data_IF_817638169603
#
_entry.id   IF_817638169603
#
_cell.length_a   1.000
_cell.length_b   1.000
_cell.length_c   1.000
_cell.angle_alpha   90.00
_cell.angle_beta   90.00
_cell.angle_gamma   90.00
#
_symmetry.space_group_name_H-M   'P 1'
#
loop_
_entity.id
_entity.type
_entity.pdbx_description
1 polymer ?
#
# COMPACT_ATOMS: atom_id res chain seq x y z
N UNK A 1 15.04 -11.79 18.84
CA UNK A 1 16.60 -12.16 18.53
C UNK A 1 17.07 -11.34 17.36
N UNK A 2 18.16 -11.16 17.52
CA UNK A 2 18.96 -10.74 16.62
C UNK A 2 20.05 -11.82 16.13
N UNK A 3 20.14 -12.49 14.79
CA UNK A 3 20.90 -13.46 14.58
C UNK A 3 22.15 -13.08 13.75
N UNK A 4 23.35 -13.69 13.74
CA UNK A 4 24.45 -13.19 12.82
C UNK A 4 24.99 -14.44 12.42
N UNK A 5 24.93 -14.63 11.12
CA UNK A 5 25.43 -16.69 10.68
C UNK A 5 24.99 -17.65 11.78
N UNK A 6 23.92 -17.28 12.42
CA UNK A 6 23.40 -18.39 12.66
C UNK A 6 23.93 -18.40 14.63
N UNK A 7 24.08 -17.34 14.79
CA UNK A 7 24.48 -17.21 16.31
C UNK A 7 23.48 -15.99 17.09
N UNK A 8 23.10 -16.25 18.12
CA UNK A 8 22.13 -15.26 18.42
C UNK A 8 23.15 -14.41 19.16
N UNK A 9 22.89 -13.13 18.52
CA UNK A 9 24.11 -11.69 18.80
C UNK A 9 23.31 -10.69 19.71
N UNK A 10 22.07 -10.99 20.58
CA UNK A 10 20.85 -10.35 21.22
C UNK A 10 21.86 -9.43 22.05
N UNK A 11 22.48 -9.41 22.78
CA UNK A 11 23.30 -9.53 24.10
C UNK A 11 24.58 -8.87 23.80
N UNK A 12 25.22 -9.35 22.58
CA UNK A 12 26.50 -8.60 21.86
C UNK A 12 26.11 -7.59 21.65
N UNK A 13 25.59 -6.76 21.08
CA UNK A 13 24.97 -5.75 20.28
C UNK A 13 24.70 -4.82 20.85
N UNK A 14 24.61 -5.05 22.28
CA UNK A 14 23.92 -3.59 22.82
C UNK A 14 25.08 -3.16 24.13
N UNK A 15 26.60 -3.54 23.70
CA UNK A 15 28.03 -3.08 24.48
C UNK A 15 28.00 -1.35 23.97
N UNK A 16 28.79 -0.49 24.53
CA UNK A 16 28.97 0.66 24.46
C UNK A 16 30.27 0.58 22.92
N UNK A 17 31.23 -0.22 23.11
CA UNK A 17 31.99 -0.45 21.77
C UNK A 17 31.35 -0.65 20.65
N UNK A 18 30.24 -1.56 20.68
CA UNK A 18 29.30 -1.79 19.28
C UNK A 18 28.84 -0.96 18.84
N UNK A 19 28.10 0.05 19.99
CA UNK A 19 27.42 1.30 19.65
C UNK A 19 28.47 2.15 19.04
N UNK A 20 29.74 2.71 19.49
CA UNK A 20 30.81 3.41 18.40
C UNK A 20 30.59 2.72 16.91
N UNK A 21 31.52 1.29 16.62
CA UNK A 21 31.27 0.67 15.88
C UNK A 21 29.96 1.10 15.23
N UNK A 22 28.77 0.96 15.38
CA UNK A 22 27.39 0.85 14.23
C UNK A 22 27.54 2.55 13.88
N UNK A 23 28.15 3.44 15.07
CA UNK A 23 27.83 5.00 14.06
C UNK A 23 28.74 5.07 13.68
N UNK A 24 30.05 4.88 13.59
CA UNK A 24 31.81 5.05 12.57
C UNK A 24 31.25 4.19 11.04
N UNK A 25 30.03 3.01 11.64
CA UNK A 25 30.29 2.06 10.10
C UNK A 25 28.95 2.93 8.96
N UNK A 26 28.05 3.27 9.91
CA UNK A 26 26.63 4.19 9.49
C UNK A 26 27.26 5.19 8.93
N UNK A 27 28.15 6.27 9.15
CA UNK A 27 28.79 6.80 8.78
C UNK A 27 29.24 6.89 6.93
N UNK A 28 30.42 5.84 7.05
CA UNK A 28 30.36 5.45 5.69
C UNK A 28 29.43 5.52 3.86
N UNK A 29 29.42 6.36 3.12
CA UNK A 29 28.46 6.63 2.37
C UNK A 29 27.69 5.84 1.21
N UNK A 30 28.86 4.45 0.76
CA UNK A 30 28.00 3.18 0.65
C UNK A 30 27.26 2.55 1.07
N UNK A 31 27.94 2.35 2.92
CA UNK A 31 26.74 1.87 3.80
C UNK A 31 25.39 2.50 3.64
N UNK A 32 25.65 3.40 3.65
CA UNK A 32 24.31 4.49 3.75
C UNK A 32 23.23 4.01 3.12
N UNK A 33 24.11 4.32 1.73
CA UNK A 33 23.01 4.42 0.77
C UNK A 33 22.41 2.75 0.53
N UNK A 34 23.45 1.72 0.94
CA UNK A 34 22.85 0.54 0.80
C UNK A 34 22.13 0.13 1.79
N UNK A 35 21.71 0.49 3.40
CA UNK A 35 21.17 0.57 4.41
C UNK A 35 19.54 1.24 4.04
N UNK A 36 20.05 2.40 3.03
CA UNK A 36 18.77 3.70 2.86
C UNK A 36 17.34 3.03 1.81
N UNK A 37 18.09 1.99 0.96
CA UNK A 37 17.14 0.90 0.09
C UNK A 37 16.85 0.21 0.82
N UNK A 38 17.69 -0.92 1.80
CA UNK A 38 16.86 -1.87 2.79
C UNK A 38 15.79 -1.40 3.63
N UNK A 39 16.00 -0.02 4.48
CA UNK A 39 15.08 1.00 5.20
C UNK A 39 13.57 1.23 4.45
N UNK A 40 13.54 1.42 3.40
CA UNK A 40 12.76 2.36 2.53
C UNK A 40 11.88 1.04 1.74
N UNK A 41 12.57 -0.26 1.53
CA UNK A 41 11.77 -1.47 0.83
C UNK A 41 11.15 -2.27 2.45
N UNK A 42 11.72 -2.25 3.17
CA UNK A 42 11.01 -2.77 4.86
C UNK A 42 9.56 -1.95 5.06
N UNK A 43 9.22 -0.87 5.14
CA UNK A 43 8.68 0.56 4.73
C UNK A 43 7.68 0.51 3.84
N UNK A 44 7.61 0.19 2.59
CA UNK A 44 6.77 0.53 1.64
C UNK A 44 6.09 -1.68 2.34
N UNK A 45 7.04 -2.25 2.29
CA UNK A 45 6.06 -3.87 2.35
C UNK A 45 5.35 -3.79 4.01
N UNK A 46 5.88 -3.01 5.15
CA UNK A 46 4.69 -2.81 6.17
C UNK A 46 4.45 -1.77 6.84
N UNK A 47 3.63 -2.15 8.12
CA UNK A 47 3.42 -0.90 8.88
C UNK A 47 5.20 -1.08 9.80
N UNK A 48 5.36 0.21 9.96
CA UNK A 48 6.41 0.19 10.58
C UNK A 48 6.58 1.23 11.81
N UNK A 49 7.49 1.20 12.77
CA UNK A 49 7.97 2.07 13.64
C UNK A 49 9.24 2.37 13.35
N UNK A 50 10.03 3.45 13.35
CA UNK A 50 11.72 3.51 12.88
C UNK A 50 12.35 4.48 13.85
N UNK A 51 13.12 4.13 14.34
CA UNK A 51 13.72 5.48 15.12
C UNK A 51 15.44 5.51 14.45
N UNK A 52 15.88 6.56 14.64
CA UNK A 52 16.99 7.68 14.31
C UNK A 52 17.17 8.72 14.41
N UNK A 53 17.88 9.61 13.41
CA UNK A 53 18.70 10.52 13.38
C UNK A 53 18.04 11.41 12.57
N UNK A 54 18.15 10.45 11.29
CA UNK A 54 17.48 11.12 9.86
C UNK A 54 16.15 10.40 9.41
N UNK A 55 15.41 9.72 10.10
CA UNK A 55 14.43 8.54 9.58
C UNK A 55 13.23 9.96 9.14
N UNK A 56 12.38 10.94 9.38
CA UNK A 56 11.83 11.29 9.40
C UNK A 56 12.61 12.51 8.14
N UNK A 57 13.39 12.95 7.83
CA UNK A 57 13.63 13.90 7.16
C UNK A 57 14.09 13.04 5.59
N UNK A 58 15.28 11.95 5.88
CA UNK A 58 15.67 11.00 4.67
C UNK A 58 15.42 10.21 4.23
N UNK A 59 15.15 9.36 4.98
CA UNK A 59 14.58 8.01 4.79
C UNK A 59 13.41 7.50 4.86
N UNK A 60 12.29 8.23 5.09
CA UNK A 60 11.01 8.33 5.68
C UNK A 60 10.21 9.49 5.54
N UNK A 61 10.95 10.41 4.62
CA UNK A 61 10.10 12.23 4.36
C UNK A 61 8.76 11.79 4.33
N UNK A 62 7.88 11.26 4.24
CA UNK A 62 6.42 11.01 3.60
C UNK A 62 5.78 10.04 5.19
N UNK A 63 6.17 9.70 6.26
CA UNK A 63 5.75 9.01 7.25
C UNK A 63 4.61 9.56 7.52
N UNK A 64 3.63 8.46 7.90
CA UNK A 64 2.35 9.34 8.25
C UNK A 64 2.66 10.05 9.54
N UNK A 65 3.13 9.77 10.78
CA UNK A 65 3.57 10.63 11.69
C UNK A 65 4.72 10.59 11.84
N UNK A 66 5.24 12.07 11.88
CA UNK A 66 6.82 12.15 12.97
C UNK A 66 6.49 12.25 14.03
N UNK A 67 8.07 12.24 15.34
CA UNK A 67 7.96 12.56 16.13
C UNK A 67 9.55 12.96 16.28
N UNK A 68 9.70 14.37 16.39
CA UNK A 68 11.12 14.52 17.02
C UNK A 68 10.94 14.68 18.89
N UNK A 69 11.93 13.17 19.17
CA UNK A 69 12.20 12.70 20.90
C UNK A 69 13.16 13.82 21.43
N UNK A 70 13.00 14.17 21.78
CA UNK A 70 14.02 15.19 22.53
C UNK A 70 14.23 15.27 24.23
N UNK A 71 15.34 15.62 24.98
CA UNK A 71 15.45 15.82 26.35
C UNK A 71 16.67 16.07 26.71
N UNK A 72 17.02 16.99 27.55
CA UNK A 72 17.84 17.65 27.75
C UNK A 72 19.03 16.75 28.11
N UNK A 73 19.95 17.18 27.98
CA UNK A 73 21.98 16.25 27.73
C UNK A 73 21.96 15.73 29.43
N UNK A 74 21.72 16.45 30.47
CA UNK A 74 21.38 15.65 31.97
C UNK A 74 20.49 14.94 32.19
N UNK A 75 19.25 15.12 32.12
CA UNK A 75 18.27 14.00 31.91
C UNK A 75 18.48 12.62 30.99
N UNK A 76 19.15 12.77 30.06
CA UNK A 76 19.29 11.45 29.48
C UNK A 76 20.56 10.77 30.04
N UNK A 77 21.82 11.43 30.85
CA UNK A 77 22.90 11.44 31.42
C UNK A 77 22.67 10.30 32.17
N UNK A 78 21.44 11.00 33.13
CA UNK A 78 21.10 10.27 34.42
C UNK A 78 20.73 9.39 34.47
N UNK A 79 19.24 9.30 33.53
CA UNK A 79 19.29 7.53 32.91
C UNK A 79 19.92 6.69 32.67
N UNK A 80 21.04 7.22 32.02
CA UNK A 80 22.29 6.47 31.55
C UNK A 80 22.64 6.17 32.63
N UNK A 81 23.27 6.86 32.93
CA UNK A 81 24.01 6.59 34.69
C UNK A 81 23.52 5.42 35.47
N UNK A 82 22.27 5.52 35.90
CA UNK A 82 21.40 4.47 36.51
C UNK A 82 21.83 3.37 36.02
N UNK A 83 21.12 3.15 34.42
CA UNK A 83 21.41 1.73 33.96
C UNK A 83 23.22 1.07 33.79
N UNK A 84 23.74 1.89 33.69
CA UNK A 84 25.20 1.30 33.81
C UNK A 84 25.59 1.05 35.19
N UNK A 85 25.06 1.65 36.42
CA UNK A 85 25.16 1.58 37.76
C UNK A 85 24.95 0.18 37.91
N UNK A 86 23.48 0.05 37.42
CA UNK A 86 23.04 -1.15 37.64
C UNK A 86 23.58 -2.26 37.09
N UNK A 87 24.24 -2.53 35.63
CA UNK A 87 25.21 -3.49 35.15
C UNK A 87 26.61 -3.31 35.98
N UNK A 88 26.62 -2.71 36.77
CA UNK A 88 27.77 -3.23 37.67
C UNK A 88 29.12 -1.62 36.79
N UNK A 89 28.93 -1.03 35.56
CA UNK A 89 29.76 0.02 35.22
C UNK A 89 30.28 0.92 36.12
N UNK A 90 31.65 1.34 35.84
CA UNK A 90 32.57 1.91 36.74
C UNK A 90 32.54 3.47 36.06
N UNK A 91 31.76 3.84 34.99
CA UNK A 91 32.03 4.77 34.62
C UNK A 91 31.45 6.41 35.47
N UNK A 92 31.67 7.18 35.19
CA UNK A 92 31.48 8.62 36.60
C UNK A 92 29.92 9.24 35.33
N UNK A 93 29.74 10.03 36.28
CA UNK A 93 28.13 10.90 36.08
C UNK A 93 28.63 11.65 35.01
N UNK A 94 29.96 12.43 34.86
CA UNK A 94 30.20 13.57 34.32
C UNK A 94 30.83 13.09 32.46
N UNK A 95 31.73 11.33 33.28
CA UNK A 95 32.11 10.88 31.67
C UNK A 95 30.76 10.52 30.60
N UNK A 96 29.75 10.08 31.27
CA UNK A 96 28.32 9.85 30.97
C UNK A 96 27.92 11.22 30.17
N UNK A 97 27.89 12.18 30.54
CA UNK A 97 27.91 13.30 30.33
C UNK A 97 28.14 14.15 29.26
N UNK A 98 29.55 14.11 29.41
CA UNK A 98 30.07 14.91 28.38
C UNK A 98 30.16 13.79 27.04
N UNK A 99 30.43 12.53 27.22
CA UNK A 99 30.03 11.14 26.16
C UNK A 99 28.67 11.88 25.37
N UNK A 100 27.61 11.92 25.75
CA UNK A 100 26.18 12.39 25.05
C UNK A 100 26.55 13.49 24.77
N UNK A 101 26.67 15.09 25.02
CA UNK A 101 26.95 16.37 24.51
C UNK A 101 27.94 15.76 23.45
N UNK A 102 28.97 15.02 23.29
CA UNK A 102 29.70 14.95 21.93
C UNK A 102 29.71 14.08 21.21
N UNK A 103 28.38 13.08 21.34
CA UNK A 103 27.29 12.13 20.31
C UNK A 103 26.48 13.02 19.76
N UNK A 104 25.94 14.79 20.42
CA UNK A 104 24.46 15.48 19.92
C UNK A 104 25.30 16.45 18.90
N UNK A 105 26.57 16.78 19.33
CA UNK A 105 27.23 17.64 18.58
C UNK A 105 27.68 16.69 17.49
N UNK A 106 28.36 15.60 17.30
CA UNK A 106 28.55 15.04 16.36
C UNK A 106 27.49 14.60 15.29
N UNK A 107 26.55 13.89 16.20
CA UNK A 107 24.97 14.28 15.24
C UNK A 107 24.51 14.71 14.47
N UNK A 108 24.36 16.16 15.06
CA UNK A 108 24.05 17.73 14.25
C UNK A 108 25.04 18.16 13.11
N UNK A 109 26.00 18.03 13.59
CA UNK A 109 27.71 18.46 13.04
C UNK A 109 27.70 17.89 11.78
N UNK A 110 27.58 16.52 11.12
CA UNK A 110 27.96 15.62 10.43
C UNK A 110 27.37 16.61 9.31
N UNK A 111 27.97 16.11 7.87
CA UNK A 111 27.67 16.44 6.53
C UNK A 111 26.95 16.20 5.67
N UNK A 112 26.61 14.45 6.27
CA UNK A 112 25.54 13.78 5.54
C UNK A 112 24.30 13.38 6.18
N UNK A 113 23.25 14.14 6.03
CA UNK A 113 21.93 13.27 6.74
C UNK A 113 22.32 13.76 8.52
N UNK A 114 22.35 14.87 8.72
CA UNK A 114 22.64 15.75 10.08
C UNK A 114 21.53 15.78 10.84
N UNK A 115 20.85 15.76 12.13
CA UNK A 115 20.30 15.02 13.11
C UNK A 115 19.48 16.38 12.81
N UNK A 116 18.28 16.60 12.33
CA UNK A 116 17.64 17.75 12.27
C UNK A 116 15.93 17.43 12.27
N UNK A 117 14.90 18.44 13.00
CA UNK A 117 13.91 17.96 13.31
C UNK A 117 13.47 18.46 12.07
N UNK A 118 12.38 17.25 11.20
CA UNK A 118 11.65 17.71 10.27
C UNK A 118 10.55 18.76 10.22
N UNK A 119 10.09 19.64 9.05
CA UNK A 119 9.27 20.85 9.66
C UNK A 119 7.87 20.41 9.89
N UNK A 120 7.46 19.15 9.60
CA UNK A 120 6.36 18.53 9.90
C UNK A 120 6.02 17.34 11.22
N UNK A 121 7.34 17.32 11.99
CA UNK A 121 7.19 16.54 13.13
C UNK A 121 6.88 17.37 14.07
N UNK A 122 6.47 16.29 14.89
CA UNK A 122 5.35 17.10 16.60
C UNK A 122 6.96 16.94 17.52
N UNK A 123 7.26 17.82 17.97
CA UNK A 123 8.35 17.47 19.28
C UNK A 123 7.71 16.85 20.07
N UNK A 124 8.36 16.45 20.61
CA UNK A 124 7.95 15.61 22.53
C UNK A 124 9.25 16.21 23.01
N UNK A 125 9.28 16.80 24.21
CA UNK A 125 10.58 17.05 25.09
C UNK A 125 10.09 16.34 26.63
N UNK A 126 11.10 14.59 26.67
CA UNK A 126 10.80 14.11 27.29
C UNK A 126 11.55 14.25 29.02
N UNK A 127 12.53 15.20 28.95
CA UNK A 127 13.28 15.86 30.00
C UNK A 127 12.81 15.48 31.16
N UNK A 128 11.58 16.18 31.42
CA UNK A 128 10.57 15.92 33.15
C UNK A 128 9.87 14.57 32.78
N UNK A 129 9.58 13.82 31.54
CA UNK A 129 8.97 12.72 31.90
C UNK A 129 9.23 11.82 32.24
N UNK A 130 8.42 11.16 33.14
CA UNK A 130 8.87 9.41 33.03
C UNK A 130 9.06 8.45 31.98
N UNK A 131 9.21 7.09 32.09
CA UNK A 131 8.94 6.31 31.06
C UNK A 131 7.72 5.97 30.53
N UNK A 132 6.90 5.83 31.28
CA UNK A 132 5.02 6.13 30.91
C UNK A 132 4.77 7.14 30.52
N UNK A 133 4.78 8.02 31.32
CA UNK A 133 4.52 9.20 30.42
C UNK A 133 4.88 10.23 29.42
N UNK A 134 6.12 9.28 28.97
CA UNK A 134 6.71 9.68 27.83
C UNK A 134 6.25 8.55 26.58
N UNK A 135 5.82 7.36 26.59
CA UNK A 135 4.99 6.59 26.11
C UNK A 135 3.89 7.16 25.86
N UNK A 136 2.96 7.75 27.04
CA UNK A 136 1.30 8.46 26.76
C UNK A 136 1.72 9.63 25.62
N UNK A 137 2.72 10.27 25.78
CA UNK A 137 2.80 11.56 24.72
C UNK A 137 2.90 11.23 23.59
N UNK A 138 3.65 10.33 23.10
CA UNK A 138 3.97 9.84 21.50
C UNK A 138 2.98 8.96 21.73
N UNK A 139 2.29 8.19 22.21
CA UNK A 139 0.80 7.37 21.64
C UNK A 139 -0.24 8.36 21.45
N UNK A 140 -0.43 9.72 22.76
CA UNK A 140 -0.80 10.88 21.93
C UNK A 140 -1.10 11.64 21.03
N UNK A 141 0.35 11.58 20.15
CA UNK A 141 0.43 12.21 18.96
C UNK A 141 0.00 11.46 17.81
N UNK A 142 0.62 10.31 18.22
CA UNK A 142 0.07 9.26 17.20
C UNK A 142 -1.21 8.72 17.58
N UNK A 143 -2.39 8.78 17.88
CA UNK A 143 -3.68 8.94 18.00
C UNK A 143 -4.17 10.42 17.33
N UNK A 144 -3.74 11.37 17.76
CA UNK A 144 -4.45 12.88 16.98
C UNK A 144 -3.76 12.37 15.79
N UNK A 145 -2.84 12.36 15.35
CA UNK A 145 -2.17 12.38 13.91
C UNK A 145 -3.20 11.67 13.08
N UNK A 146 -3.75 9.87 13.56
CA UNK A 146 -4.34 9.16 12.62
C UNK A 146 -5.71 9.34 12.79
N UNK A 147 -6.52 10.01 13.83
CA UNK A 147 -7.64 10.45 13.68
C UNK A 147 -7.83 11.59 13.13
N UNK A 148 -7.19 12.77 13.21
CA UNK A 148 -6.98 13.48 12.25
C UNK A 148 -7.36 12.99 10.53
N UNK A 149 -6.32 12.43 10.43
CA UNK A 149 -6.06 11.77 9.21
C UNK A 149 -7.60 11.02 8.69
N UNK A 150 -8.03 10.19 9.54
CA UNK A 150 -9.15 9.44 9.60
C UNK A 150 -10.75 10.92 9.45
N UNK A 151 -10.38 11.67 10.06
CA UNK A 151 -11.40 12.45 10.17
C UNK A 151 -11.39 13.50 8.89
N UNK A 152 -10.03 13.27 7.91
CA UNK A 152 -9.97 14.12 6.83
C UNK A 152 -10.61 13.21 5.03
N UNK A 153 -9.99 12.02 5.81
CA UNK A 153 -11.05 11.04 4.54
C UNK A 153 -12.38 10.78 4.21
N UNK A 154 -12.75 10.98 6.40
CA UNK A 154 -14.15 11.20 6.34
C UNK A 154 -14.98 12.19 5.72
N UNK A 155 -14.10 13.27 5.74
CA UNK A 155 -14.86 14.65 5.18
C UNK A 155 -14.56 14.65 3.24
N UNK A 156 -13.74 14.09 3.18
CA UNK A 156 -12.77 14.00 1.26
C UNK A 156 -14.15 13.14 0.86
N UNK A 157 -14.46 12.09 1.37
CA UNK A 157 -15.02 10.88 0.78
C UNK A 157 -16.48 10.06 1.18
N UNK A 158 -17.27 11.03 1.29
CA UNK A 158 -18.38 10.40 1.86
C UNK A 158 -19.22 9.68 0.91
N UNK A 159 -20.09 8.98 1.58
CA UNK A 159 -20.89 7.81 1.22
C UNK A 159 -21.44 8.12 -0.49
N UNK A 160 -21.36 7.69 -1.03
CA UNK A 160 -22.11 8.06 -2.36
C UNK A 160 -22.68 6.64 -3.29
N UNK A 161 -23.53 5.83 -2.55
CA UNK A 161 -24.13 4.49 -3.30
C UNK A 161 -24.61 5.01 -4.39
N UNK A 162 -23.98 3.96 -5.15
CA UNK A 162 -24.32 4.32 -6.84
C UNK A 162 -25.54 3.68 -7.10
N UNK A 163 -26.48 5.08 -7.66
CA UNK A 163 -27.84 4.27 -8.39
C UNK A 163 -27.85 4.02 -9.70
N UNK A 164 -28.26 2.29 -9.53
CA UNK A 164 -28.00 1.81 -10.33
C UNK A 164 -29.20 1.46 -11.74
N UNK A 165 -29.29 3.21 -11.95
CA UNK A 165 -30.96 3.82 -12.96
C UNK A 165 -30.00 4.03 -14.34
N UNK A 166 -28.59 3.89 -14.81
CA UNK A 166 -28.28 4.17 -15.86
C UNK A 166 -27.88 3.04 -16.48
N UNK A 167 -28.29 2.74 -17.18
CA UNK A 167 -28.48 1.72 -18.75
C UNK A 167 -28.39 2.36 -19.59
N UNK A 168 -26.43 1.51 -20.21
CA UNK A 168 -25.70 1.79 -21.37
C UNK A 168 -27.15 2.03 -22.45
N UNK A 169 -27.05 2.86 -23.45
CA UNK A 169 -28.16 2.66 -24.72
C UNK A 169 -27.94 1.71 -25.47
N UNK A 170 -28.81 0.96 -26.26
CA UNK A 170 -29.13 -0.30 -26.71
C UNK A 170 -28.08 -0.11 -27.84
N UNK A 171 -27.58 0.92 -28.39
CA UNK A 171 -26.76 1.18 -29.60
C UNK A 171 -25.24 0.78 -29.61
N UNK A 172 -24.50 1.12 -28.26
CA UNK A 172 -23.62 0.86 -27.54
C UNK A 172 -23.50 -0.67 -26.89
N UNK A 173 -24.57 -1.05 -26.76
CA UNK A 173 -24.56 -2.58 -25.63
C UNK A 173 -24.72 -3.59 -27.60
N UNK A 174 -25.12 -3.16 -28.29
CA UNK A 174 -24.99 -4.27 -29.98
C UNK A 174 -23.80 -4.06 -30.37
N UNK A 175 -22.73 -2.89 -30.33
CA UNK A 175 -21.70 -3.15 -30.49
C UNK A 175 -20.52 -4.04 -30.42
N UNK A 176 -20.89 -3.39 -28.39
CA UNK A 176 -19.89 -3.85 -27.57
C UNK A 176 -20.37 -5.73 -27.46
N UNK A 177 -21.67 -5.86 -27.53
CA UNK A 177 -21.94 -7.69 -27.88
C UNK A 177 -21.01 -8.11 -28.70
N UNK A 178 -21.15 -7.52 -29.91
CA UNK A 178 -20.75 -8.28 -31.46
C UNK A 178 -19.27 -7.85 -31.66
N UNK A 179 -18.55 -7.10 -30.75
CA UNK A 179 -17.26 -6.88 -30.84
C UNK A 179 -16.70 -8.03 -29.65
N UNK A 180 -17.41 -8.04 -28.65
CA UNK A 180 -17.25 -9.15 -27.82
C UNK A 180 -17.16 -10.72 -28.26
N UNK A 181 -17.97 -11.22 -28.79
CA UNK A 181 -18.08 -12.66 -29.46
C UNK A 181 -17.04 -12.68 -30.54
N UNK A 182 -16.54 -11.26 -31.21
CA UNK A 182 -15.30 -11.73 -32.46
C UNK A 182 -14.18 -11.98 -31.34
N UNK A 183 -13.84 -10.85 -30.35
CA UNK A 183 -12.57 -11.19 -29.36
C UNK A 183 -12.90 -12.65 -28.53
N UNK A 184 -13.50 -12.83 -28.12
CA UNK A 184 -14.34 -14.31 -27.75
C UNK A 184 -13.28 -15.53 -28.84
N UNK A 185 -13.89 -15.17 -30.02
CA UNK A 185 -13.14 -16.38 -31.02
C UNK A 185 -11.94 -16.31 -30.84
N UNK A 186 -11.73 -14.92 -31.08
CA UNK A 186 -9.86 -15.14 -31.46
C UNK A 186 -9.14 -15.52 -30.38
N UNK A 187 -10.00 -15.15 -29.12
CA UNK A 187 -9.00 -15.75 -27.86
C UNK A 187 -9.54 -17.50 -27.80
N UNK A 188 -10.78 -17.81 -27.72
CA UNK A 188 -10.35 -19.37 -27.66
C UNK A 188 -9.18 -20.02 -28.78
N UNK A 189 -9.65 -19.22 -30.16
CA UNK A 189 -8.52 -20.35 -30.77
C UNK A 189 -6.86 -20.32 -30.43
N UNK A 190 -6.90 -18.79 -30.05
CA UNK A 190 -5.21 -18.58 -29.20
C UNK A 190 -4.70 -19.14 -28.15
N UNK A 191 -6.27 -18.88 -27.16
CA UNK A 191 -5.51 -19.48 -25.76
C UNK A 191 -6.60 -20.72 -25.59
N UNK A 192 -6.30 -21.99 -25.05
CA UNK A 192 -7.08 -22.70 -24.19
C UNK A 192 -7.44 -22.50 -22.63
N UNK A 193 -8.98 -21.51 -23.07
CA UNK A 193 -9.45 -20.61 -21.89
C UNK A 193 -10.75 -21.39 -21.19
N UNK A 194 -10.78 -21.95 -20.11
CA UNK A 194 -11.73 -22.03 -19.15
C UNK A 194 -12.60 -20.87 -17.97
N UNK A 195 -13.35 -20.77 -18.04
CA UNK A 195 -14.19 -20.07 -16.99
C UNK A 195 -14.90 -20.69 -16.10
N UNK A 196 -14.97 -20.46 -14.84
CA UNK A 196 -15.64 -21.24 -13.25
C UNK A 196 -15.86 -20.14 -12.68
N UNK A 197 -17.58 -20.79 -11.90
CA UNK A 197 -18.01 -19.02 -10.90
C UNK A 197 -18.60 -17.91 -12.12
N UNK A 198 -19.28 -18.29 -13.27
CA UNK A 198 -19.93 -17.13 -14.28
C UNK A 198 -21.15 -16.76 -13.92
N UNK A 199 -22.12 -17.76 -13.18
CA UNK A 199 -23.06 -17.48 -12.38
C UNK A 199 -23.05 -16.56 -11.33
N UNK A 200 -22.13 -16.27 -10.87
CA UNK A 200 -21.48 -15.30 -9.91
C UNK A 200 -21.12 -14.02 -10.50
N UNK A 201 -21.13 -13.50 -11.78
CA UNK A 201 -21.55 -12.52 -12.74
C UNK A 201 -22.42 -11.99 -12.80
N UNK A 202 -22.50 -10.70 -11.87
CA UNK A 202 -23.84 -9.55 -11.71
C UNK A 202 -24.49 -9.39 -13.07
N UNK A 203 -25.53 -9.73 -13.62
CA UNK A 203 -26.46 -9.23 -14.91
C UNK A 203 -26.28 -7.64 -15.15
N UNK A 204 -26.30 -7.09 -14.32
CA UNK A 204 -26.21 -5.81 -14.38
C UNK A 204 -24.81 -4.90 -14.19
N UNK A 205 -24.77 -3.77 -14.68
CA UNK A 205 -23.49 -2.93 -14.56
C UNK A 205 -23.64 -2.43 -12.94
N UNK A 206 -22.28 -1.80 -13.14
CA UNK A 206 -22.06 -0.74 -11.40
C UNK A 206 -21.37 -1.72 -10.91
N UNK A 207 -20.91 -2.92 -11.33
CA UNK A 207 -20.09 -3.88 -10.28
C UNK A 207 -18.64 -3.26 -10.45
N UNK A 208 -17.62 -4.22 -9.03
CA UNK A 208 -15.91 -3.87 -9.35
C UNK A 208 -15.98 -5.15 -9.48
N UNK A 209 -15.05 -5.60 -10.69
CA UNK A 209 -14.44 -6.89 -10.45
C UNK A 209 -12.68 -7.00 -9.46
N UNK A 210 -12.40 -6.94 -9.14
CA UNK A 210 -10.94 -7.17 -8.25
C UNK A 210 -10.41 -8.36 -8.60
N UNK A 211 -8.76 -8.28 -8.99
CA UNK A 211 -7.91 -9.69 -9.97
C UNK A 211 -6.97 -9.52 -9.00
N UNK A 212 -5.86 -10.70 -9.05
CA UNK A 212 -4.73 -10.40 -9.65
C UNK A 212 -4.31 -10.37 -10.81
N UNK A 213 -2.85 -9.63 -11.25
CA UNK A 213 -2.84 -9.20 -12.01
C UNK A 213 -1.23 -9.79 -12.67
N UNK A 214 -1.11 -10.61 -13.89
CA UNK A 214 -0.21 -11.22 -13.73
C UNK A 214 -0.28 -10.76 -15.77
N UNK A 215 -0.79 -10.23 -16.47
CA UNK A 215 -0.37 -10.11 -17.97
C UNK A 215 -1.29 -9.21 -18.18
N UNK A 216 -1.02 -8.25 -18.99
CA UNK A 216 -1.59 -7.26 -20.06
C UNK A 216 -2.78 -7.64 -21.00
N UNK A 217 -3.15 -9.08 -20.68
CA UNK A 217 -4.47 -9.74 -21.00
C UNK A 217 -5.50 -9.97 -20.15
N UNK A 218 -4.91 -9.25 -19.20
CA UNK A 218 -6.03 -9.89 -17.62
C UNK A 218 -7.28 -9.03 -17.66
N UNK A 219 -7.50 -7.73 -17.83
CA UNK A 219 -8.78 -7.29 -18.33
C UNK A 219 -9.63 -7.71 -19.97
N UNK A 220 -8.95 -8.36 -20.37
CA UNK A 220 -9.63 -9.02 -21.53
C UNK A 220 -10.13 -10.23 -20.92
N UNK A 221 -9.04 -11.01 -20.57
CA UNK A 221 -9.52 -12.27 -19.31
C UNK A 221 -10.87 -12.00 -18.99
N UNK A 222 -11.47 -10.84 -17.84
CA UNK A 222 -12.10 -10.49 -17.46
C UNK A 222 -13.25 -10.34 -18.08
N UNK A 223 -13.15 -9.50 -19.60
CA UNK A 223 -14.16 -9.31 -19.70
C UNK A 223 -15.22 -9.85 -20.74
N UNK A 224 -14.88 -11.40 -21.35
CA UNK A 224 -15.18 -11.93 -22.38
C UNK A 224 -15.79 -13.15 -21.94
N UNK A 225 -16.13 -13.02 -20.59
CA UNK A 225 -17.65 -13.54 -19.99
C UNK A 225 -18.38 -13.04 -19.78
N UNK A 226 -18.15 -11.07 -19.11
CA UNK A 226 -19.04 -10.80 -19.03
C UNK A 226 -20.12 -9.81 -20.06
N UNK A 227 -21.27 -9.38 -19.47
CA UNK A 227 -22.05 -8.92 -20.54
C UNK A 227 -22.15 -7.44 -20.99
N UNK A 228 -21.49 -6.95 -19.81
CA UNK A 228 -21.72 -5.16 -19.26
C UNK A 228 -20.24 -4.63 -19.82
N UNK A 229 -19.89 -3.96 -20.21
CA UNK A 229 -18.69 -3.01 -20.63
C UNK A 229 -17.91 -2.36 -19.36
N UNK A 230 -16.28 -3.30 -19.31
CA UNK A 230 -15.38 -2.79 -18.47
C UNK A 230 -15.05 -1.70 -18.51
N UNK A 231 -14.31 -0.72 -17.55
CA UNK A 231 -13.72 0.08 -17.32
C UNK A 231 -12.43 -0.05 -16.08
N UNK A 232 -11.03 0.18 -17.31
CA UNK A 232 -10.05 -0.02 -16.10
C UNK A 232 -9.27 0.52 -16.03
N UNK A 233 -8.30 1.11 -15.13
CA UNK A 233 -7.42 2.20 -15.14
C UNK A 233 -6.26 1.64 -14.82
N UNK A 234 -5.77 2.59 -16.03
CA UNK A 234 -4.18 2.04 -17.53
C UNK A 234 -3.03 3.06 -16.79
N UNK A 235 -1.61 3.17 -16.92
CA UNK A 235 -0.99 3.88 -16.44
C UNK A 235 -1.23 5.28 -17.90
N UNK A 236 -0.95 6.39 -17.09
CA UNK A 236 -1.13 7.63 -17.98
C UNK A 236 0.12 7.44 -19.34
N UNK A 237 1.04 6.75 -18.82
CA UNK A 237 2.26 7.18 -20.12
C UNK A 237 1.73 5.58 -21.41
N UNK A 238 0.54 5.00 -20.90
CA UNK A 238 0.48 4.03 -22.37
C UNK A 238 -0.64 4.80 -23.18
N UNK A 239 -0.90 5.60 -22.92
CA UNK A 239 -2.11 6.64 -23.76
C UNK A 239 -1.30 7.87 -24.66
N UNK A 240 0.73 7.52 -24.31
CA UNK A 240 1.03 8.59 -25.16
C UNK A 240 1.94 7.62 -26.33
N UNK A 241 1.68 6.58 -26.22
CA UNK A 241 3.30 5.35 -26.78
C UNK A 241 2.61 5.67 -28.23
N UNK A 242 1.57 5.33 -28.58
CA UNK A 242 0.65 5.20 -30.34
C UNK A 242 -0.80 5.25 -30.54
N UNK A 243 -0.91 5.92 -31.52
CA UNK A 243 -2.33 6.74 -31.13
C UNK A 243 -3.25 5.29 -31.96
N UNK A 244 -2.75 4.24 -32.48
CA UNK A 244 -3.24 3.26 -32.53
C UNK A 244 -3.89 2.02 -31.61
N UNK A 245 -2.81 2.15 -30.46
CA UNK A 245 -2.80 1.74 -29.46
C UNK A 245 -3.57 2.53 -28.30
N UNK A 246 -3.51 3.61 -28.08
CA UNK A 246 -4.29 4.48 -27.32
C UNK A 246 -6.00 4.35 -28.16
N UNK A 247 -5.96 4.39 -28.98
CA UNK A 247 -7.68 4.51 -29.56
C UNK A 247 -8.48 2.87 -28.67
N UNK A 248 -7.17 2.24 -29.04
CA UNK A 248 -7.71 0.21 -28.88
C UNK A 248 -7.95 0.60 -27.39
N UNK A 249 -7.12 0.65 -26.81
CA UNK A 249 -7.59 0.57 -25.11
C UNK A 249 -8.28 1.93 -24.67
N UNK A 250 -8.90 2.81 -25.17
CA UNK A 250 -9.94 3.41 -24.80
C UNK A 250 -10.87 2.84 -25.11
N UNK A 251 -11.13 2.28 -26.72
CA UNK A 251 -12.34 1.46 -26.91
C UNK A 251 -12.58 0.50 -26.23
N UNK A 252 -11.28 -0.59 -25.33
CA UNK A 252 -12.02 -1.26 -24.57
C UNK A 252 -12.32 -0.81 -23.08
N UNK A 253 -12.30 0.63 -22.93
CA UNK A 253 -12.53 1.40 -21.29
C UNK A 253 -11.30 1.53 -20.76
N UNK A 254 -10.41 1.51 -21.30
CA UNK A 254 -9.40 2.10 -19.85
C UNK A 254 -9.22 3.63 -20.36
N UNK A 255 -9.12 4.15 -18.46
CA UNK A 255 -8.30 5.43 -18.91
C UNK A 255 -7.61 6.09 -17.97
N UNK A 256 -7.21 6.73 -18.07
CA UNK A 256 -5.44 7.30 -17.69
C UNK A 256 -5.58 7.50 -16.04
N UNK A 257 -4.70 6.96 -15.26
CA UNK A 257 -4.28 7.40 -14.05
C UNK A 257 -2.91 7.45 -14.18
N UNK A 258 -2.63 9.22 -13.08
CA UNK A 258 -1.46 9.53 -12.65
C UNK A 258 -1.08 9.14 -11.87
N UNK A 259 0.05 7.88 -11.38
CA UNK A 259 0.14 7.80 -10.13
C UNK A 259 0.71 8.90 -9.33
N UNK A 260 1.10 9.20 -8.13
CA UNK A 260 0.95 9.82 -7.17
C UNK A 260 0.65 11.70 -7.32
N UNK A 261 -0.47 11.71 -8.01
CA UNK A 261 -1.66 12.83 -7.87
C UNK A 261 -2.53 12.37 -7.86
N UNK A 262 -2.70 12.61 -5.97
CA UNK A 262 -3.87 12.42 -5.17
C UNK A 262 -5.06 11.49 -5.50
N UNK A 263 -5.71 10.55 -4.97
CA UNK A 263 -6.12 9.12 -4.85
C UNK A 263 -7.46 9.90 -4.96
N UNK A 264 -7.93 11.07 -4.63
CA UNK A 264 -9.24 11.63 -4.66
C UNK A 264 -10.30 11.54 -6.77
N UNK A 265 -9.02 11.93 -7.47
CA UNK A 265 -9.22 12.11 -9.09
C UNK A 265 -9.61 10.60 -9.64
N UNK A 266 -8.86 9.73 -9.16
CA UNK A 266 -8.85 8.21 -9.47
C UNK A 266 -10.15 7.72 -9.14
N UNK A 267 -10.66 7.94 -7.68
CA UNK A 267 -12.25 7.77 -7.37
C UNK A 267 -13.20 8.41 -7.37
N UNK A 268 -12.98 9.61 -7.56
CA UNK A 268 -14.30 10.05 -8.59
C UNK A 268 -14.38 9.79 -9.83
N UNK A 269 -13.02 9.56 -10.46
CA UNK A 269 -13.68 8.89 -12.07
C UNK A 269 -13.82 7.29 -11.96
N UNK A 270 -13.99 6.61 -11.23
CA UNK A 270 -14.00 5.13 -11.05
C UNK A 270 -15.55 5.02 -10.62
N UNK A 271 -15.71 5.51 -9.49
CA UNK A 271 -17.65 6.04 -9.08
C UNK A 271 -18.01 6.74 -10.58
N UNK A 272 -17.90 7.43 -11.15
CA UNK A 272 -18.06 8.13 -12.38
C UNK A 272 -18.81 7.12 -13.53
N UNK A 273 -18.01 5.90 -13.48
CA UNK A 273 -17.68 5.04 -14.59
C UNK A 273 -19.23 4.04 -13.83
N UNK A 274 -18.61 3.95 -12.42
CA UNK A 274 -20.14 2.31 -11.82
C UNK A 274 -21.84 3.46 -12.22
N UNK A 275 -21.35 4.56 -12.32
CA UNK A 275 -22.70 5.29 -12.18
C UNK A 275 -23.38 5.53 -13.55
N UNK A 276 -22.24 5.34 -14.64
CA UNK A 276 -22.96 5.15 -16.39
C UNK A 276 -23.09 3.93 -16.08
N UNK A 277 -23.33 2.60 -15.49
CA UNK A 277 -23.57 1.49 -15.32
C UNK A 277 -22.43 0.62 -15.73
N UNK A 278 -21.38 0.91 -16.26
CA UNK A 278 -20.59 0.20 -16.48
C UNK A 278 -19.70 -0.39 -15.33
N UNK A 279 -19.13 -1.90 -15.70
CA UNK A 279 -18.07 -2.86 -14.60
C UNK A 279 -16.96 -1.91 -14.44
N UNK A 280 -16.44 -2.02 -13.38
CA UNK A 280 -14.83 -1.32 -13.31
C UNK A 280 -14.23 -2.57 -12.80
N UNK A 281 -13.25 -2.71 -12.85
CA UNK A 281 -11.48 -3.29 -13.16
C UNK A 281 -10.75 -3.18 -11.87
N UNK A 282 -10.31 -3.43 -10.98
CA UNK A 282 -9.41 -2.94 -10.54
C UNK A 282 -8.08 -3.96 -10.02
N UNK A 283 -6.92 -4.03 -9.83
CA UNK A 283 -6.02 -5.13 -9.90
C UNK A 283 -5.49 -4.36 -8.33
N UNK A 284 -5.94 -5.13 -7.33
CA UNK A 284 -5.42 -4.43 -5.91
C UNK A 284 -4.19 -4.50 -5.28
N UNK A 285 -3.01 -5.45 -6.14
CA UNK A 285 -1.93 -5.24 -6.12
C UNK A 285 -0.96 -4.31 -6.87
N UNK A 286 -1.32 -3.78 -7.81
CA UNK A 286 -1.19 -2.47 -8.49
C UNK A 286 -0.03 -2.58 -9.67
N UNK A 287 0.62 -3.90 -9.56
CA UNK A 287 1.80 -3.88 -10.24
C UNK A 287 1.38 -5.70 -10.67
N UNK A 288 2.18 -5.98 -11.88
CA UNK A 288 1.81 -7.75 -12.63
C UNK A 288 3.00 -8.22 -11.59
N UNK A 289 2.62 -9.39 -11.18
CA UNK A 289 3.28 -10.54 -10.55
C UNK A 289 3.71 -11.38 -11.74
N UNK A 290 5.53 -11.22 -11.69
CA UNK A 290 5.63 -12.12 -12.42
C UNK A 290 5.91 -13.20 -11.65
N UNK A 291 6.25 -13.79 -10.74
CA UNK A 291 6.03 -14.83 -9.84
C UNK A 291 4.70 -16.09 -10.07
N UNK A 292 3.60 -14.95 -10.74
CA UNK A 292 2.33 -16.22 -10.15
C UNK A 292 1.98 -15.75 -8.96
N UNK A 293 2.55 -15.40 -7.92
CA UNK A 293 2.39 -15.56 -6.49
C UNK A 293 1.12 -14.48 -6.32
N UNK A 294 0.32 -13.88 -5.72
CA UNK A 294 -0.34 -13.35 -5.46
C UNK A 294 0.01 -12.27 -4.36
N UNK A 295 -0.11 -11.15 -4.66
CA UNK A 295 0.86 -10.08 -3.70
C UNK A 295 -0.25 -8.86 -2.65
N UNK A 296 0.54 -8.69 -1.66
CA UNK A 296 -0.36 -8.08 -0.57
C UNK A 296 -0.89 -6.75 -1.56
N UNK A 297 -2.36 -6.48 -1.31
CA UNK A 297 -3.44 -5.63 -2.36
C UNK A 297 -3.30 -4.18 -1.15
N UNK A 298 -3.43 -2.93 -2.16
CA UNK A 298 -3.42 -2.01 -1.53
C UNK A 298 -4.87 -1.34 -1.59
N UNK A 299 -5.22 -0.42 -0.87
CA UNK A 299 -6.73 -0.11 -0.08
C UNK A 299 -7.62 0.27 -0.74
N UNK A 300 -7.06 1.04 -2.48
CA UNK A 300 -8.09 1.56 -3.77
C UNK A 300 -9.29 0.97 -3.52
N UNK A 301 -8.96 -0.30 -4.21
CA UNK A 301 -9.89 -1.33 -4.51
C UNK A 301 -11.30 -1.25 -3.62
N UNK A 302 -10.85 -1.13 -1.84
CA UNK A 302 -11.54 -1.30 -0.78
C UNK A 302 -12.13 0.25 -0.47
N UNK A 303 -11.65 1.21 -0.93
CA UNK A 303 -11.96 2.59 -0.80
C UNK A 303 -13.07 2.96 -1.77
N UNK A 304 -12.63 2.49 -3.43
CA UNK A 304 -13.85 2.58 -4.49
C UNK A 304 -15.05 1.93 -3.85
N UNK A 305 -15.09 0.60 -3.49
CA UNK A 305 -16.04 -0.05 -2.83
C UNK A 305 -16.90 0.44 -1.91
N UNK A 306 -16.16 0.74 -0.59
CA UNK A 306 -16.56 1.65 0.35
C UNK A 306 -18.02 2.50 0.58
N UNK A 307 -17.05 3.93 -0.79
CA UNK A 307 -17.74 4.87 -1.07
C UNK A 307 -18.60 4.60 -2.13
N UNK A 308 -18.70 3.42 -3.18
CA UNK A 308 -19.86 3.44 -3.99
C UNK A 308 -20.85 2.50 -3.44
N UNK A 309 -20.85 1.82 -2.42
CA UNK A 309 -21.69 1.02 -2.11
C UNK A 309 -21.87 -0.38 -2.83
N UNK A 310 -21.07 -0.78 -3.58
CA UNK A 310 -21.70 -1.86 -5.24
C UNK A 310 -20.57 -2.93 -4.82
N UNK A 311 -20.59 -4.18 -5.30
CA UNK A 311 -20.66 -5.36 -5.07
C UNK A 311 -18.91 -5.46 -5.75
N UNK A 312 -18.43 -6.26 -5.23
CA UNK A 312 -17.12 -6.42 -5.35
C UNK A 312 -17.09 -8.18 -5.67
N UNK A 313 -16.71 -8.76 -7.15
CA UNK A 313 -16.88 -10.25 -7.69
C UNK A 313 -15.29 -9.95 -7.29
N UNK A 314 -14.57 -11.23 -6.72
CA UNK A 314 -13.54 -11.06 -6.83
C UNK A 314 -12.92 -12.62 -7.79
N UNK A 315 -11.70 -11.74 -8.57
CA UNK A 315 -11.53 -13.14 -9.79
C UNK A 315 -10.17 -13.51 -10.20
N UNK A 316 -9.95 -14.79 -9.55
CA UNK A 316 -8.90 -15.33 -9.66
C UNK A 316 -8.27 -16.11 -11.62
N UNK A 317 -7.18 -15.16 -11.75
CA UNK A 317 -6.73 -15.78 -13.63
C UNK A 317 -5.39 -16.93 -12.80
N UNK A 318 -5.43 -17.67 -13.42
CA UNK A 318 -3.94 -18.71 -13.34
C UNK A 318 -3.84 -19.18 -15.22
N UNK A 319 -2.46 -19.37 -14.84
CA UNK A 319 -1.70 -20.02 -16.02
C UNK A 319 -0.41 -20.40 -15.60
N UNK A 320 0.54 -21.32 -15.91
CA UNK A 320 1.65 -21.29 -15.87
C UNK A 320 2.42 -20.54 -16.49
N UNK A 321 4.03 -20.21 -15.87
CA UNK A 321 5.20 -19.48 -16.03
C UNK A 321 4.38 -17.69 -17.71
N UNK A 322 4.81 -17.98 -18.56
CA UNK A 322 4.48 -16.84 -20.02
C UNK A 322 3.06 -17.42 -20.45
N UNK A 323 2.38 -16.02 -21.01
CA UNK A 323 1.29 -16.59 -22.15
C UNK A 323 1.84 -16.93 -23.86
N UNK A 324 1.60 -18.04 -24.18
CA UNK A 324 1.87 -18.46 -25.42
C UNK A 324 0.48 -18.97 -26.08
N UNK A 325 0.69 -19.26 -27.66
CA UNK A 325 -0.22 -20.03 -27.83
C UNK A 325 -0.59 -21.07 -27.82
N UNK A 326 -2.02 -21.24 -27.63
CA UNK A 326 -2.41 -22.56 -27.06
C UNK A 326 -2.19 -23.05 -25.41
N UNK A 327 -1.87 -21.92 -24.62
CA UNK A 327 -1.58 -21.94 -23.23
C UNK A 327 -3.34 -21.89 -22.39
N UNK A 328 -3.08 -23.06 -21.52
CA UNK A 328 -4.47 -23.11 -20.64
C UNK A 328 -4.21 -22.38 -20.25
N UNK A 329 -5.56 -20.90 -19.99
CA UNK A 329 -6.10 -19.94 -19.02
C UNK A 329 -7.02 -20.26 -18.07
N UNK A 330 -7.20 -20.53 -16.36
CA UNK A 330 -8.30 -20.53 -15.72
C UNK A 330 -8.68 -19.42 -15.20
N UNK A 331 -9.76 -18.75 -15.57
CA UNK A 331 -10.77 -17.73 -14.60
C UNK A 331 -11.71 -17.84 -13.70
N UNK A 332 -11.40 -17.70 -12.55
CA UNK A 332 -12.50 -18.24 -11.71
C UNK A 332 -13.23 -16.96 -11.10
N UNK A 333 -14.39 -16.89 -10.95
CA UNK A 333 -15.14 -16.01 -10.24
C UNK A 333 -15.69 -15.96 -9.05
N UNK A 334 -15.33 -15.47 -8.19
CA UNK A 334 -15.92 -15.62 -6.51
C UNK A 334 -17.28 -15.32 -6.80
N UNK A 335 -17.94 -15.43 -4.97
CA UNK A 335 -18.89 -15.11 -4.76
C UNK A 335 -19.38 -13.49 -4.67
N UNK A 336 -19.97 -12.54 -5.33
CA UNK A 336 -19.93 -11.03 -5.17
C UNK A 336 -19.64 -10.73 -3.28
N UNK A 337 -18.99 -9.96 -3.22
CA UNK A 337 -18.69 -8.72 -2.28
C UNK A 337 -19.38 -7.39 -1.75
N UNK A 338 -20.56 -7.64 -1.01
CA UNK A 338 -21.11 -6.46 -0.94
C UNK A 338 -21.19 -5.77 0.20
N UNK A 339 -20.34 -4.70 0.43
CA UNK A 339 -19.37 -4.18 1.86
C UNK A 339 -20.79 -3.85 2.50
N UNK A 340 -22.07 -3.51 2.19
CA UNK A 340 -22.85 -3.37 3.57
C UNK A 340 -23.30 -4.83 4.40
N UNK A 341 -22.98 -5.87 3.52
CA UNK A 341 -23.68 -7.41 4.43
C UNK A 341 -22.47 -7.47 5.07
N UNK A 342 -21.27 -7.05 4.37
CA UNK A 342 -19.90 -7.39 5.77
C UNK A 342 -19.76 -5.93 6.71
N UNK A 343 -20.52 -5.53 6.46
CA UNK A 343 -20.87 -4.60 7.71
C UNK A 343 -20.10 -2.75 7.58
N UNK A 344 -19.78 -2.99 6.10
CA UNK A 344 -18.86 -1.60 5.61
C UNK A 344 -19.94 -1.05 5.20
N UNK A 345 -19.83 0.03 6.08
CA UNK A 345 -20.83 1.33 6.04
C UNK A 345 -20.29 2.35 5.83
N UNK A 346 -19.13 2.73 6.06
CA UNK A 346 -18.02 3.88 6.23
C UNK A 346 -16.41 3.48 5.36
N UNK A 347 -15.82 5.25 5.03
CA UNK A 347 -14.62 4.56 4.61
C UNK A 347 -13.51 4.86 5.62
N UNK A 348 -13.71 4.58 7.24
CA UNK A 348 -12.93 4.76 7.96
C UNK A 348 -11.90 3.76 7.83
N UNK A 349 -10.56 3.43 8.01
CA UNK A 349 -9.18 2.43 8.04
C UNK A 349 -9.86 0.89 8.31
N UNK A 350 -10.26 0.71 9.25
CA UNK A 350 -10.72 -0.23 9.95
C UNK A 350 -11.75 -1.22 8.53
N UNK A 351 -12.83 -0.54 8.26
CA UNK A 351 -13.90 -1.11 7.31
C UNK A 351 -13.24 -1.02 5.97
N UNK A 352 -11.98 -0.27 5.89
CA UNK A 352 -11.05 0.17 4.53
C UNK A 352 -10.43 -1.39 4.70
N UNK A 353 -9.69 -1.99 5.38
CA UNK A 353 -9.00 -3.09 5.99
C UNK A 353 -9.81 -4.13 5.64
N UNK A 354 -11.18 -4.53 6.89
CA UNK A 354 -11.52 -5.66 6.31
C UNK A 354 -12.15 -5.73 4.71
N UNK A 355 -12.81 -4.95 4.20
CA UNK A 355 -13.09 -5.51 2.94
C UNK A 355 -11.99 -5.79 1.85
N UNK A 356 -10.69 -4.84 2.17
CA UNK A 356 -9.63 -5.50 1.15
C UNK A 356 -9.37 -6.42 1.79
N UNK A 357 -8.96 -7.31 3.44
CA UNK A 357 -8.14 -7.92 3.62
C UNK A 357 -9.50 -9.42 2.85
N UNK A 358 -11.28 -9.37 3.34
CA UNK A 358 -11.77 -10.31 2.64
C UNK A 358 -11.88 -10.64 1.18
N UNK A 359 -11.42 -8.97 0.18
CA UNK A 359 -10.93 -9.48 -1.15
C UNK A 359 -9.92 -9.97 -1.27
N UNK A 360 -8.66 -9.75 -0.72
CA UNK A 360 -7.67 -10.24 -1.03
C UNK A 360 -7.62 -11.94 -0.62
N UNK A 361 -8.15 -12.00 0.37
CA UNK A 361 -8.31 -14.04 0.58
C UNK A 361 -9.38 -14.61 -0.55
N UNK A 362 -10.42 -13.92 -1.11
CA UNK A 362 -11.04 -15.25 -2.39
C UNK A 362 -10.26 -14.52 -3.40
N UNK A 363 -9.53 -13.80 -4.06
CA UNK A 363 -8.72 -13.86 -5.08
C UNK A 363 -7.44 -14.94 -5.19
N UNK A 364 -6.85 -14.88 -3.66
CA UNK A 364 -5.49 -16.08 -3.30
C UNK A 364 -6.38 -17.49 -3.12
N UNK A 365 -7.64 -17.96 -2.90
CA UNK A 365 -8.60 -19.06 -2.48
C UNK A 365 -8.90 -19.49 -4.27
N UNK A 366 -8.93 -18.16 -4.76
CA UNK A 366 -9.23 -18.42 -6.64
C UNK A 366 -8.50 -19.03 -7.54
N UNK A 367 -6.98 -18.74 -7.16
CA UNK A 367 -5.81 -18.74 -8.04
C UNK A 367 -5.08 -20.33 -7.71
N UNK A 368 -5.44 -20.84 -6.59
CA UNK A 368 -5.29 -21.64 -5.93
C UNK A 368 -6.39 -22.94 -6.42
#
# INVERSE_FOLDING_TARGET
RVMLNDEDVSDKIRTPEISMGASKVSAIPEVREFLLELQKNIAKENNIIMDGRDIGTVVLPNADVKIFLTAAPEARAERRFKELQEKGDKSTYDEVLQDIIQRDYNDTHREIAPLKKADDAVEVDSTELTLEESVEAIYKVITDKTKKKERKIKEIMPVRPVKKEHRLGHFHMFWYTVLRYIVIGLYHLYFNITFEGTENIPKDGGNIFASNHRSYQDPVFIALPTRVPLSYMAKEELFHQNVFFTLLIKAFGAFPVTRGKGDTQVIDTSIEKLEKGRNLVIFPEGTRSKDGKVRKGKTGVALVAAVAQVPVVPVGINFEGKLKFRKRVVVRFGKPIVPGEIGVTATDPHSLRTIKNEIMKNITELVH
#
